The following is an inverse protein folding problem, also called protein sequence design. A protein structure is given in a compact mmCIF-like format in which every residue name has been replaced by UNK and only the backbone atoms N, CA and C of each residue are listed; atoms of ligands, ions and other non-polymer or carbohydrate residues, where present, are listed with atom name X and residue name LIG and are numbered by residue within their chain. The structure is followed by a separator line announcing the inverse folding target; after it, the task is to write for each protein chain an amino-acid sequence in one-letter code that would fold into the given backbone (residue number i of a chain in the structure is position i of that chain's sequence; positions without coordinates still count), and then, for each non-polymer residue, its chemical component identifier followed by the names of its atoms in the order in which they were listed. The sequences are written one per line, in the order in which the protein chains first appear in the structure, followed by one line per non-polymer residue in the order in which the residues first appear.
data_IF_502242358709
#
_entry.id   IF_502242358709
#
_cell.length_a   1.000
_cell.length_b   1.000
_cell.length_c   1.000
_cell.angle_alpha   90.00
_cell.angle_beta   90.00
_cell.angle_gamma   90.00
#
_symmetry.space_group_name_H-M   'P 1'
#
loop_
_entity.id
_entity.type
_entity.pdbx_description
1 polymer ?
#
# COMPACT_ATOMS: atom_id res chain seq x y z
N UNK A 1 -28.72 7.39 -7.85
CA UNK A 1 -27.61 8.15 -7.89
C UNK A 1 -26.52 7.91 -7.30
N UNK A 2 -25.22 7.52 -6.53
CA UNK A 2 -24.45 7.49 -5.76
C UNK A 2 -23.07 8.04 -6.24
N UNK A 3 -22.50 9.10 -5.55
CA UNK A 3 -21.27 9.15 -5.79
C UNK A 3 -19.80 7.82 -5.71
N UNK A 4 -19.53 7.27 -7.00
CA UNK A 4 -18.96 5.91 -6.68
C UNK A 4 -17.56 5.78 -7.26
N UNK A 5 -16.77 5.54 -6.61
CA UNK A 5 -15.48 4.88 -7.19
C UNK A 5 -14.33 3.53 -6.75
N UNK A 6 -14.02 2.76 -7.36
CA UNK A 6 -13.14 1.78 -7.14
C UNK A 6 -11.67 2.05 -6.60
N UNK A 7 -11.45 1.93 -5.62
CA UNK A 7 -10.18 1.86 -4.51
C UNK A 7 -9.23 0.75 -4.16
N UNK A 8 -8.13 1.07 -4.14
CA UNK A 8 -7.22 0.39 -3.03
C UNK A 8 -7.24 0.56 -1.47
N UNK A 9 -7.38 -0.04 -0.44
CA UNK A 9 -7.76 0.46 1.10
C UNK A 9 -5.88 0.66 0.88
N UNK A 10 -5.49 1.50 1.90
CA UNK A 10 -4.29 2.02 2.52
C UNK A 10 -3.91 1.65 4.03
N UNK A 11 -2.84 0.76 4.09
CA UNK A 11 -2.77 1.08 5.64
C UNK A 11 -1.29 0.97 5.67
N UNK A 12 -0.63 1.53 6.59
CA UNK A 12 0.82 2.07 6.45
C UNK A 12 0.81 2.26 8.02
N UNK A 13 1.91 2.47 8.99
CA UNK A 13 2.36 3.19 10.18
C UNK A 13 2.20 4.48 10.11
N UNK A 14 1.20 4.91 10.07
CA UNK A 14 0.51 6.58 10.06
C UNK A 14 1.13 7.43 10.87
N UNK A 15 1.43 8.72 10.74
CA UNK A 15 2.13 9.20 11.86
C UNK A 15 0.89 9.63 13.13
N UNK A 16 1.18 9.43 14.29
CA UNK A 16 0.21 9.35 15.50
C UNK A 16 -0.42 10.82 15.49
N UNK A 17 0.12 11.92 14.98
CA UNK A 17 -0.21 13.60 14.99
C UNK A 17 -0.13 14.07 13.77
N UNK A 18 -0.40 14.73 12.72
CA UNK A 18 -0.93 15.47 11.85
C UNK A 18 -1.11 16.91 11.70
N UNK A 19 -0.20 17.72 10.96
CA UNK A 19 -0.13 19.05 11.12
C UNK A 19 -2.15 19.57 10.86
N UNK A 20 -2.66 20.48 12.24
CA UNK A 20 -3.77 20.81 11.93
C UNK A 20 -4.68 21.33 10.21
N UNK A 21 -5.06 20.04 10.15
CA UNK A 21 -6.09 19.97 8.86
C UNK A 21 -7.56 19.10 9.42
N UNK A 22 -8.14 19.02 8.41
CA UNK A 22 -9.37 18.07 8.40
C UNK A 22 -8.71 16.34 7.40
N UNK A 23 -8.01 15.90 8.99
CA UNK A 23 -7.61 14.59 8.22
C UNK A 23 -8.32 12.82 8.20
N UNK A 24 -8.35 12.92 7.43
CA UNK A 24 -9.08 11.36 6.93
C UNK A 24 -8.53 10.33 7.89
N UNK A 25 -9.73 9.77 8.86
CA UNK A 25 -9.65 8.49 8.97
C UNK A 25 -9.08 7.29 8.64
N UNK A 26 -8.34 6.72 9.49
CA UNK A 26 -7.35 6.00 8.61
C UNK A 26 -7.56 5.03 7.63
N UNK A 27 -9.24 4.23 7.80
CA UNK A 27 -10.31 3.04 7.46
C UNK A 27 -10.77 3.59 6.11
N UNK A 28 -10.72 5.07 6.01
CA UNK A 28 -11.15 5.78 4.81
C UNK A 28 -9.83 5.90 4.18
N UNK A 29 -8.56 6.04 4.44
CA UNK A 29 -7.64 6.16 3.34
C UNK A 29 -7.12 5.15 2.22
N UNK A 30 -7.18 5.66 1.09
CA UNK A 30 -7.09 4.28 -0.50
C UNK A 30 -6.39 4.86 -1.10
N UNK A 31 -6.01 4.58 -2.08
CA UNK A 31 -5.60 4.52 -3.44
C UNK A 31 -6.97 4.96 -4.87
N UNK A 32 -7.01 6.02 -4.92
CA UNK A 32 -7.96 5.91 -5.79
C UNK A 32 -7.54 5.36 -7.36
N UNK A 33 -8.63 4.13 -7.66
CA UNK A 33 -7.94 3.09 -9.11
C UNK A 33 -8.53 3.91 -10.10
N UNK A 34 -10.09 3.79 -10.37
CA UNK A 34 -10.80 4.53 -11.04
C UNK A 34 -12.39 5.30 -10.68
N UNK A 35 -12.41 6.41 -11.03
CA UNK A 35 -13.29 7.39 -10.05
C UNK A 35 -14.74 7.50 -11.32
N UNK A 36 -15.85 7.34 -10.64
CA UNK A 36 -16.78 7.15 -11.40
C UNK A 36 -17.84 8.49 -11.48
N UNK A 37 -17.85 9.15 -10.42
CA UNK A 37 -18.74 9.94 -10.34
C UNK A 37 -20.23 9.86 -9.30
N UNK A 38 -21.15 10.75 -10.26
CA UNK A 38 -22.36 10.52 -9.68
C UNK A 38 -22.99 9.13 -11.00
N UNK A 39 -23.24 8.43 -10.38
CA UNK A 39 -23.54 7.12 -10.59
C UNK A 39 -24.89 6.30 -10.54
N UNK A 40 -25.79 5.93 -11.37
CA UNK A 40 -26.84 4.96 -10.77
C UNK A 40 -26.15 3.32 -10.30
N UNK A 41 -26.23 3.52 -9.12
CA UNK A 41 -25.26 2.05 -8.23
C UNK A 41 -25.79 0.51 -8.84
N UNK A 42 -26.83 0.38 -8.37
CA UNK A 42 -27.34 -1.13 -8.44
C UNK A 42 -26.88 -1.58 -9.47
N UNK A 43 -26.67 -1.18 -11.44
CA UNK A 43 -26.22 -2.16 -11.93
C UNK A 43 -24.78 -2.85 -12.05
N UNK A 44 -23.91 -1.93 -11.05
CA UNK A 44 -22.47 -1.83 -11.08
C UNK A 44 -22.44 -3.50 -9.80
N UNK A 45 -23.73 -2.78 -8.89
CA UNK A 45 -23.51 -3.91 -7.43
C UNK A 45 -23.83 -5.34 -8.35
N UNK A 46 -24.99 -5.42 -8.98
CA UNK A 46 -25.13 -6.80 -9.45
C UNK A 46 -24.13 -7.56 -10.55
N UNK A 47 -23.28 -6.71 -10.94
CA UNK A 47 -22.11 -7.10 -11.76
C UNK A 47 -20.98 -7.37 -11.27
N UNK A 48 -20.74 -7.02 -9.73
CA UNK A 48 -19.57 -7.00 -9.29
C UNK A 48 -19.16 -8.80 -8.83
N UNK A 49 -20.16 -9.55 -8.87
CA UNK A 49 -19.63 -11.13 -9.08
C UNK A 49 -18.75 -11.37 -10.46
N UNK A 50 -18.79 -10.45 -11.37
CA UNK A 50 -18.07 -10.94 -12.59
C UNK A 50 -17.23 -10.18 -12.87
N UNK A 51 -16.42 -9.26 -11.56
CA UNK A 51 -15.53 -8.34 -11.21
C UNK A 51 -14.11 -8.83 -11.40
N UNK A 52 -13.10 -8.35 -12.79
CA UNK A 52 -12.22 -8.63 -13.32
C UNK A 52 -11.14 -8.77 -12.52
N UNK A 53 -10.35 -10.21 -11.45
CA UNK A 53 -9.31 -9.91 -10.58
C UNK A 53 -8.34 -9.22 -10.89
N UNK A 54 -7.63 -8.76 -10.29
CA UNK A 54 -6.16 -8.50 -10.64
C UNK A 54 -5.09 -9.17 -10.93
N UNK A 55 -4.52 -8.70 -12.03
CA UNK A 55 -3.03 -9.94 -12.67
C UNK A 55 -2.02 -9.95 -11.48
N UNK A 56 -2.36 -9.52 -9.97
CA UNK A 56 -1.34 -9.77 -9.20
C UNK A 56 -1.75 -10.58 -8.17
N UNK A 57 -1.44 -11.70 -7.66
CA UNK A 57 -1.53 -12.57 -6.38
C UNK A 57 -1.79 -12.00 -5.19
N UNK A 58 -0.80 -11.42 -5.19
CA UNK A 58 -0.19 -10.29 -3.21
C UNK A 58 -1.30 -9.06 -3.39
N UNK A 59 -1.09 -8.82 -2.42
CA UNK A 59 -1.29 -7.20 -2.17
C UNK A 59 -0.21 -6.30 -2.53
N UNK A 60 -0.40 -5.47 -2.90
CA UNK A 60 0.76 -4.29 -3.40
C UNK A 60 1.82 -3.45 -2.46
N UNK A 61 2.72 -3.74 -2.08
CA UNK A 61 3.62 -3.14 -1.27
C UNK A 61 4.01 -1.38 -2.41
N UNK A 62 3.89 -0.20 -1.61
CA UNK A 62 4.62 0.79 -2.13
C UNK A 62 5.10 1.09 -1.23
N UNK A 63 5.79 2.98 -1.44
CA UNK A 63 6.67 3.74 -0.44
C UNK A 63 6.26 4.78 -0.53
N UNK A 64 5.78 5.90 0.22
CA UNK A 64 5.83 7.42 0.13
C UNK A 64 7.22 8.02 -0.01
N UNK A 65 7.43 8.50 -1.48
CA UNK A 65 8.82 9.22 -1.60
C UNK A 65 8.38 10.96 -1.72
N UNK A 66 6.88 11.45 -1.94
CA UNK A 66 7.11 12.53 -2.22
C UNK A 66 5.16 13.19 -1.15
N UNK A 67 5.80 14.45 -0.79
CA UNK A 67 3.87 15.08 -0.16
C UNK A 67 3.94 15.83 -1.18
N UNK A 68 2.63 15.24 -1.93
CA UNK A 68 1.51 16.29 -2.91
C UNK A 68 0.38 17.21 -2.14
N UNK A 69 0.29 18.29 -2.95
CA UNK A 69 -0.23 19.55 -2.55
C UNK A 69 -1.19 19.87 -3.77
N UNK A 70 -2.79 19.03 -4.09
CA UNK A 70 -3.09 18.63 -4.67
C UNK A 70 -4.59 20.21 -4.68
N UNK A 71 -5.42 20.72 -5.85
CA UNK A 71 -4.12 20.53 -6.95
C UNK A 71 -3.07 21.85 -6.82
N UNK A 72 -1.89 21.61 -7.99
CA UNK A 72 -1.08 22.53 -7.51
C UNK A 72 -1.39 24.26 -7.49
N UNK A 73 -2.48 24.75 -7.95
CA UNK A 73 -2.87 25.96 -8.18
C UNK A 73 -3.67 25.84 -7.07
N UNK A 74 -3.76 26.43 -5.46
CA UNK A 74 -5.12 26.49 -5.07
C UNK A 74 -5.34 25.29 -3.87
N UNK A 75 -4.00 24.75 -3.86
CA UNK A 75 -4.50 23.41 -3.43
C UNK A 75 -4.89 23.38 -1.85
N UNK A 76 -6.16 22.02 -1.54
CA UNK A 76 -7.33 22.14 -0.83
C UNK A 76 -6.77 20.32 -0.17
N UNK A 77 -6.51 19.51 -0.81
CA UNK A 77 -5.84 18.45 -0.95
C UNK A 77 -3.82 18.15 -0.39
N UNK A 78 -4.10 17.49 0.93
CA UNK A 78 -2.69 16.96 1.07
C UNK A 78 -2.78 15.78 1.22
N UNK A 79 -1.86 14.69 0.48
CA UNK A 79 -1.64 13.31 -0.21
C UNK A 79 -0.02 12.98 -0.14
N UNK A 80 0.39 11.85 0.21
CA UNK A 80 1.10 10.98 0.08
C UNK A 80 1.38 10.40 -1.38
N UNK A 81 2.33 10.57 -2.59
CA UNK A 81 2.59 9.86 -3.50
C UNK A 81 3.17 8.75 -2.92
N UNK A 82 2.93 7.65 -3.99
CA UNK A 82 3.67 5.94 -3.42
C UNK A 82 3.75 5.91 -4.99
N UNK A 83 5.24 5.34 -4.14
CA UNK A 83 6.29 4.34 -4.68
C UNK A 83 5.78 3.14 -5.19
N UNK A 84 5.14 2.58 -6.35
CA UNK A 84 4.93 1.39 -6.78
C UNK A 84 5.84 0.79 -7.51
N UNK A 85 7.13 1.11 -7.57
CA UNK A 85 8.54 0.76 -8.70
C UNK A 85 8.14 -0.79 -9.22
N UNK A 86 7.81 -1.82 -8.47
CA UNK A 86 7.59 -2.96 -9.04
C UNK A 86 6.62 -3.55 -9.46
N UNK A 87 5.44 -2.89 -9.02
CA UNK A 87 3.74 -2.94 -9.27
C UNK A 87 3.49 -2.01 -10.22
N UNK A 88 4.22 -0.74 -10.45
CA UNK A 88 3.40 0.57 -11.48
C UNK A 88 2.93 -0.45 -12.64
N UNK A 89 3.33 -1.26 -13.32
CA UNK A 89 2.97 -1.62 -14.50
C UNK A 89 1.77 -2.90 -14.77
N UNK A 90 1.57 -3.19 -13.69
CA UNK A 90 0.49 -4.45 -13.47
C UNK A 90 -0.72 -3.60 -12.80
N UNK A 91 -0.51 -2.78 -12.10
CA UNK A 91 -1.25 -1.79 -11.78
C UNK A 91 -1.77 -0.69 -12.48
N UNK A 92 -1.51 -0.71 -13.49
CA UNK A 92 -1.81 0.17 -14.81
C UNK A 92 -2.67 -0.57 -15.75
N UNK A 93 -2.18 -1.69 -15.92
CA UNK A 93 -2.66 -2.88 -16.79
C UNK A 93 -4.06 -3.31 -16.49
N UNK A 94 -4.37 -3.67 -14.61
CA UNK A 94 -5.33 -3.90 -14.25
C UNK A 94 -6.41 -2.74 -14.23
N UNK A 95 -5.94 -1.08 -13.60
CA UNK A 95 -6.84 0.32 -14.48
C UNK A 95 -7.50 0.27 -15.24
N UNK A 96 -6.91 -0.31 -16.44
CA UNK A 96 -7.55 -0.69 -17.99
C UNK A 96 -8.72 -1.54 -18.23
N UNK A 97 -7.87 -2.76 -17.26
CA UNK A 97 -9.32 -4.12 -17.43
C UNK A 97 -9.75 -3.44 -16.68
N UNK A 98 -10.03 -2.59 -15.64
CA UNK A 98 -11.66 -1.97 -14.94
C UNK A 98 -12.25 -1.27 -15.53
N UNK A 99 -11.33 -0.03 -16.76
CA UNK A 99 -11.96 0.38 -17.36
C UNK A 99 -12.82 0.19 -18.48
N UNK A 100 -12.54 -1.06 -18.94
CA UNK A 100 -12.82 -1.75 -20.12
C UNK A 100 -14.35 -2.69 -19.74
N UNK A 101 -14.20 -3.34 -18.96
CA UNK A 101 -15.42 -3.73 -17.96
C UNK A 101 -16.59 -2.63 -17.20
N UNK A 102 -16.12 -1.99 -17.03
CA UNK A 102 -16.92 -0.48 -16.58
C UNK A 102 -17.59 -0.23 -18.00
N UNK A 103 -17.15 0.06 -18.74
CA UNK A 103 -17.39 0.58 -20.37
C UNK A 103 -18.53 -0.52 -21.05
N UNK A 104 -18.37 -1.85 -20.49
CA UNK A 104 -19.10 -2.84 -21.03
C UNK A 104 -20.41 -3.17 -20.31
N UNK A 105 -20.56 -2.09 -18.82
CA UNK A 105 -21.38 -2.11 -18.25
C UNK A 105 -22.02 -0.87 -18.53
N UNK A 106 -21.91 0.11 -19.59
CA UNK A 106 -22.18 1.48 -19.55
C UNK A 106 -22.01 2.76 -18.89
N UNK A 107 -21.00 2.69 -18.10
CA UNK A 107 -20.54 3.67 -17.39
C UNK A 107 -19.33 4.50 -18.34
N UNK A 108 -19.46 5.90 -18.33
CA UNK A 108 -18.74 6.72 -18.89
C UNK A 108 -17.63 7.28 -18.10
N UNK A 109 -16.67 6.56 -17.87
CA UNK A 109 -15.00 7.20 -17.61
C UNK A 109 -14.47 8.31 -18.10
N UNK A 110 -14.52 9.22 -17.71
CA UNK A 110 -14.02 11.18 -18.12
C UNK A 110 -12.73 11.46 -17.64
N UNK A 111 -12.06 10.66 -16.89
CA UNK A 111 -10.58 10.72 -16.60
C UNK A 111 -9.63 10.69 -17.48
N UNK A 112 -8.92 11.03 -17.92
CA UNK A 112 -7.81 11.55 -19.04
C UNK A 112 -6.77 11.56 -18.55
N UNK A 113 -6.79 11.92 -17.46
CA UNK A 113 -5.22 12.65 -16.61
C UNK A 113 -4.58 10.89 -16.73
N UNK A 114 -3.17 11.51 -16.72
CA UNK A 114 -2.31 10.15 -16.25
C UNK A 114 -2.32 10.00 -14.91
N UNK A 115 -2.59 8.50 -14.47
CA UNK A 115 -2.40 7.89 -13.56
C UNK A 115 -1.74 8.25 -12.37
N UNK A 116 -2.13 8.99 -11.02
CA UNK A 116 -1.34 9.63 -10.18
C UNK A 116 -1.73 8.63 -8.84
N UNK A 117 -0.35 7.66 -8.51
CA UNK A 117 -0.81 6.72 -7.49
C UNK A 117 -0.60 7.47 -6.02
N UNK A 118 -1.58 7.83 -5.37
CA UNK A 118 -1.49 8.78 -4.22
C UNK A 118 -2.91 8.11 -3.20
N UNK A 119 -2.35 8.78 -1.39
CA UNK A 119 -2.92 8.70 -0.68
C UNK A 119 -3.41 9.97 -0.37
N UNK A 120 -4.66 10.10 0.04
CA UNK A 120 -5.16 11.19 0.43
C UNK A 120 -5.29 11.37 1.80
N UNK A 121 -4.39 12.19 2.53
CA UNK A 121 -4.38 12.27 4.06
C UNK A 121 -5.25 13.54 4.54
N UNK A 122 -5.49 14.81 3.74
CA UNK A 122 -6.13 15.73 4.77
C UNK A 122 -6.19 16.46 3.83
N UNK A 123 -7.75 17.29 4.36
CA UNK A 123 -8.28 18.47 3.24
C UNK A 123 -8.32 19.47 4.12
N UNK A 124 -8.41 20.67 3.34
CA UNK A 124 -8.18 22.15 3.84
C UNK A 124 -8.99 22.34 5.11
N UNK A 125 -9.12 23.04 5.98
CA UNK A 125 -8.12 24.00 5.85
C UNK A 125 -6.22 23.31 6.08
N UNK A 126 -4.94 24.24 4.88
CA UNK A 126 -3.76 23.61 5.14
C UNK A 126 -2.57 25.11 5.09
N UNK A 127 -1.43 24.10 5.85
CA UNK A 127 -0.51 25.14 6.04
C UNK A 127 0.67 24.16 5.78
N UNK A 128 0.93 24.81 4.83
CA UNK A 128 1.86 24.01 3.56
C UNK A 128 3.27 23.90 4.35
N UNK A 129 3.67 25.10 5.22
CA UNK A 129 5.17 24.69 5.52
C UNK A 129 5.14 23.89 7.12
N UNK A 130 3.86 23.34 7.41
CA UNK A 130 4.00 22.72 8.88
C UNK A 130 3.65 21.00 8.40
N UNK A 131 3.61 20.77 6.89
CA UNK A 131 3.82 19.19 6.52
C UNK A 131 5.49 18.95 5.98
N UNK A 132 5.68 17.55 6.32
CA UNK A 132 6.67 16.70 6.19
C UNK A 132 6.36 16.01 5.04
N UNK A 133 7.38 15.35 4.40
CA UNK A 133 7.43 13.99 4.23
C UNK A 133 7.81 13.02 5.26
N UNK A 134 6.71 11.85 5.42
CA UNK A 134 7.31 11.16 6.02
C UNK A 134 7.33 9.47 5.06
N UNK A 135 8.98 8.74 5.36
CA UNK A 135 9.36 7.95 4.15
C UNK A 135 8.78 6.88 5.28
N UNK A 136 7.61 5.91 4.66
CA UNK A 136 6.83 4.76 5.23
C UNK A 136 6.35 3.73 4.15
N UNK A 137 6.69 2.57 4.67
CA UNK A 137 5.89 1.28 3.52
C UNK A 137 4.56 1.98 3.52
N UNK A 138 3.51 1.83 2.65
CA UNK A 138 2.50 1.57 2.13
C UNK A 138 1.74 0.31 1.74
N UNK A 139 0.51 -0.51 2.32
CA UNK A 139 0.11 -1.89 2.01
C UNK A 139 -0.93 -1.76 0.96
N UNK A 140 -1.48 -2.21 0.37
CA UNK A 140 -2.82 -2.28 -0.33
C UNK A 140 -2.84 -3.93 -0.83
N UNK A 141 -4.12 -4.55 0.29
CA UNK A 141 -4.40 -5.52 0.25
C UNK A 141 -6.26 -5.48 0.33
N UNK A 142 -7.00 -4.49 -0.03
CA UNK A 142 -8.40 -4.78 -0.30
C UNK A 142 -8.73 -3.67 -1.40
N UNK A 143 -9.47 -4.26 -2.36
CA UNK A 143 -10.15 -3.34 -3.33
C UNK A 143 -11.45 -3.00 -3.14
N UNK A 144 -12.01 -1.88 -3.12
CA UNK A 144 -13.67 -1.78 -2.66
C UNK A 144 -13.81 -0.97 -3.65
N UNK A 145 -15.17 -1.22 -3.77
CA UNK A 145 -16.20 -0.14 -4.24
C UNK A 145 -16.85 0.51 -3.32
N UNK A 146 -16.52 1.73 -3.33
CA UNK A 146 -16.68 2.97 -2.63
C UNK A 146 -17.56 3.34 -3.00
N UNK A 147 -18.38 4.17 -1.79
CA UNK A 147 -19.51 5.54 -1.86
C UNK A 147 -18.81 6.56 -1.02
N UNK A 148 -18.76 7.61 -1.75
CA UNK A 148 -18.77 9.16 -1.44
C UNK A 148 -19.82 9.63 -0.66
N UNK A 149 -19.54 9.69 0.66
CA UNK A 149 -20.86 10.53 1.25
C UNK A 149 -20.40 12.25 1.84
N UNK A 150 -19.35 12.21 1.10
CA UNK A 150 -19.07 13.70 1.24
C UNK A 150 -18.02 13.96 2.79
N UNK A 151 -17.57 15.27 3.14
CA UNK A 151 -17.29 15.64 4.12
C UNK A 151 -16.11 14.53 4.70
N UNK A 152 -15.08 13.74 3.78
CA UNK A 152 -14.03 12.61 3.67
C UNK A 152 -14.58 11.25 4.23
N UNK A 153 -15.73 11.34 4.36
CA UNK A 153 -16.48 9.86 4.24
C UNK A 153 -16.92 8.98 3.60
N UNK A 154 -16.30 7.80 3.68
CA UNK A 154 -16.59 6.82 2.85
C UNK A 154 -17.24 6.05 3.24
N UNK A 155 -18.26 5.13 2.08
CA UNK A 155 -18.65 3.47 2.79
C UNK A 155 -18.19 2.82 1.81
N UNK A 156 -17.98 1.71 2.20
CA UNK A 156 -17.41 0.57 1.40
C UNK A 156 -18.85 -0.12 0.94
N UNK A 157 -19.34 -0.68 -0.12
CA UNK A 157 -20.31 -0.96 -1.36
C UNK A 157 -19.91 -2.61 -0.86
N UNK A 158 -18.89 -3.01 -1.39
CA UNK A 158 -18.35 -3.98 -1.96
C UNK A 158 -16.89 -4.07 -1.75
N UNK A 159 -16.18 -4.87 -1.38
CA UNK A 159 -14.87 -5.65 -1.30
C UNK A 159 -14.09 -7.02 -2.10
N UNK A 160 -12.92 -6.80 -2.29
CA UNK A 160 -12.51 -7.78 -3.02
C UNK A 160 -10.58 -7.94 -1.92
N UNK A 161 -10.47 -9.12 -1.35
CA UNK A 161 -9.45 -9.48 -0.43
C UNK A 161 -8.20 -10.01 -1.67
N UNK A 162 -7.39 -9.43 -1.18
CA UNK A 162 -5.47 -10.42 -1.80
C UNK A 162 -4.71 -10.46 -0.57
N UNK A 163 -4.08 -11.73 -1.10
CA UNK A 163 -3.14 -11.80 0.00
C UNK A 163 -2.45 -11.03 0.55
N UNK A 164 -2.39 -10.79 1.70
CA UNK A 164 -1.10 -9.61 2.26
C UNK A 164 0.05 -10.00 1.86
N UNK A 165 1.08 -9.10 1.35
CA UNK A 165 2.58 -9.65 1.29
C UNK A 165 3.52 -9.75 2.40
N UNK A 166 2.96 -9.12 3.89
CA UNK A 166 3.57 -9.74 4.91
C UNK A 166 2.06 -9.73 5.88
N UNK A 167 2.03 -10.67 7.23
CA UNK A 167 1.31 -10.46 8.28
C UNK A 167 2.12 -10.20 9.46
N UNK A 168 2.11 -10.07 10.33
CA UNK A 168 2.36 -10.14 11.84
C UNK A 168 1.78 -11.50 12.38
N UNK A 169 2.87 -12.34 13.36
CA UNK A 169 2.11 -13.64 13.66
C UNK A 169 2.58 -13.37 15.56
N UNK A 170 1.65 -14.04 16.24
CA UNK A 170 1.97 -13.80 17.36
C UNK A 170 2.93 -14.59 17.66
N UNK A 171 4.05 -15.02 18.26
CA UNK A 171 5.57 -15.41 18.40
C UNK A 171 5.72 -14.95 19.99
N UNK A 172 5.82 -16.33 20.67
CA UNK A 172 5.64 -16.22 22.71
C UNK A 172 6.94 -15.38 23.15
N UNK A 173 8.19 -14.87 22.32
CA UNK A 173 9.48 -14.19 22.68
C UNK A 173 9.84 -12.90 21.39
N UNK A 174 9.19 -12.96 20.38
CA UNK A 174 10.30 -12.12 19.32
C UNK A 174 8.95 -11.95 18.43
N UNK A 175 9.11 -10.88 17.64
CA UNK A 175 8.07 -10.77 16.29
C UNK A 175 8.50 -11.36 15.17
N UNK A 176 7.62 -11.72 15.02
CA UNK A 176 7.71 -12.41 13.82
C UNK A 176 6.35 -12.55 12.29
N UNK A 177 6.99 -12.22 11.28
CA UNK A 177 6.24 -12.28 10.39
C UNK A 177 5.80 -13.71 9.51
N UNK A 178 5.01 -13.58 8.90
CA UNK A 178 4.55 -14.63 7.49
C UNK A 178 4.79 -13.90 6.44
N UNK A 179 5.75 -13.67 5.61
CA UNK A 179 6.17 -12.64 4.34
C UNK A 179 6.21 -13.57 3.35
N UNK A 180 5.46 -13.32 2.25
CA UNK A 180 5.31 -13.83 1.05
C UNK A 180 5.92 -13.24 -0.15
N UNK A 181 5.70 -14.15 -1.56
CA UNK A 181 6.43 -13.39 -2.38
C UNK A 181 6.17 -14.02 -3.75
N UNK A 182 6.21 -13.41 -4.88
CA UNK A 182 6.65 -14.44 -6.26
C UNK A 182 8.11 -15.08 -6.62
N UNK A 183 9.09 -14.04 -6.09
CA UNK A 183 9.79 -14.28 -6.58
C UNK A 183 10.96 -13.88 -5.42
N UNK A 184 12.29 -14.37 -5.06
CA UNK A 184 13.21 -13.64 -4.16
C UNK A 184 14.01 -12.69 -3.79
N UNK A 185 12.96 -11.66 -5.49
CA UNK A 185 13.61 -10.14 -4.79
C UNK A 185 11.97 -9.44 -4.31
N UNK A 186 10.91 -9.97 -4.87
CA UNK A 186 9.58 -9.90 -4.13
C UNK A 186 9.63 -9.91 -2.59
N UNK A 187 9.77 -11.34 -2.21
CA UNK A 187 9.77 -11.77 -0.81
C UNK A 187 10.93 -11.15 -0.32
N UNK A 188 11.97 -10.33 -0.81
CA UNK A 188 13.25 -9.61 -0.02
C UNK A 188 12.64 -8.03 0.26
N UNK A 189 11.89 -7.62 -0.91
CA UNK A 189 11.36 -6.02 -0.98
C UNK A 189 10.21 -5.88 0.02
N UNK A 190 9.02 -7.48 0.46
CA UNK A 190 8.24 -7.53 1.47
C UNK A 190 8.51 -7.22 2.92
N UNK A 191 9.87 -8.53 3.28
CA UNK A 191 10.50 -8.46 4.42
C UNK A 191 10.55 -6.97 4.77
N UNK A 192 11.49 -6.47 3.59
CA UNK A 192 12.29 -5.03 4.05
C UNK A 192 10.77 -4.27 4.33
N UNK A 193 9.91 -4.22 3.83
CA UNK A 193 8.42 -3.49 4.32
C UNK A 193 7.79 -4.37 5.18
N UNK A 194 7.96 -5.61 5.57
CA UNK A 194 7.08 -5.51 7.10
C UNK A 194 8.45 -5.11 8.42
N UNK A 195 9.64 -4.78 8.36
CA UNK A 195 10.72 -4.19 9.13
C UNK A 195 10.35 -3.00 8.89
N UNK A 196 10.43 -2.47 8.08
CA UNK A 196 9.91 -0.58 7.89
C UNK A 196 8.20 -0.60 8.38
N UNK A 197 7.25 -1.37 8.91
CA UNK A 197 5.82 -1.19 9.19
C UNK A 197 6.36 -1.37 10.53
N UNK A 198 7.25 -1.68 11.30
CA UNK A 198 7.09 -1.32 12.83
C UNK A 198 8.26 -0.25 12.84
N UNK A 199 9.32 -0.27 12.13
CA UNK A 199 10.27 1.27 12.39
C UNK A 199 10.47 1.91 10.80
N UNK A 200 9.95 2.54 10.78
CA UNK A 200 10.02 3.16 9.35
C UNK A 200 11.24 3.82 9.00
N UNK A 201 11.96 4.26 9.89
CA UNK A 201 13.74 4.78 10.01
C UNK A 201 14.21 3.44 8.99
N UNK A 202 14.18 2.48 9.43
CA UNK A 202 15.21 1.90 8.80
C UNK A 202 15.13 1.63 6.85
N UNK A 203 14.09 2.27 6.32
CA UNK A 203 13.90 2.40 4.62
C UNK A 203 15.36 3.14 4.36
N UNK A 204 15.75 4.05 5.11
CA UNK A 204 16.54 4.57 4.40
C UNK A 204 18.08 3.81 4.54
N UNK A 205 18.11 2.47 4.99
CA UNK A 205 19.28 1.68 5.20
C UNK A 205 19.47 0.57 4.05
N UNK A 206 18.26 -0.05 3.68
CA UNK A 206 17.83 -1.11 2.31
C UNK A 206 18.90 -0.67 1.73
N UNK A 207 19.30 -2.25 0.87
CA UNK A 207 20.13 -1.74 -0.29
C UNK A 207 19.41 -2.45 -1.79
N UNK A 208 19.23 -1.55 -2.22
CA UNK A 208 19.15 -1.42 -3.89
C UNK A 208 18.89 -2.90 -4.71
N UNK A 209 20.21 -3.25 -4.21
CA UNK A 209 20.44 -4.51 -5.23
C UNK A 209 19.91 -5.50 -5.06
N UNK A 210 20.28 -6.33 -6.27
CA UNK A 210 19.41 -7.08 -6.47
C UNK A 210 19.30 -8.68 -5.40
N UNK A 211 18.97 -9.27 -4.72
CA UNK A 211 19.29 -10.52 -4.21
C UNK A 211 18.84 -11.89 -5.20
N UNK A 212 20.34 -12.49 -4.94
CA UNK A 212 20.35 -13.86 -6.06
C UNK A 212 19.78 -15.00 -4.56
N UNK A 213 19.85 -15.00 -3.64
CA UNK A 213 19.59 -16.55 -2.54
C UNK A 213 19.12 -15.93 -0.79
N UNK A 214 18.43 -16.83 -0.82
CA UNK A 214 17.93 -16.74 0.80
C UNK A 214 18.71 -16.19 1.64
N UNK A 215 19.77 -15.85 2.22
CA UNK A 215 20.76 -15.74 2.91
C UNK A 215 21.62 -14.47 2.53
N UNK A 216 21.54 -13.94 1.28
CA UNK A 216 21.47 -12.85 0.72
C UNK A 216 20.04 -11.27 1.33
N UNK A 217 19.22 -12.36 1.50
CA UNK A 217 18.03 -11.56 1.93
C UNK A 217 18.42 -11.20 3.82
N UNK A 218 18.61 -12.39 4.32
CA UNK A 218 18.87 -12.31 5.69
C UNK A 218 20.08 -11.21 6.00
N UNK A 219 21.08 -11.10 5.25
CA UNK A 219 22.56 -10.48 5.16
C UNK A 219 22.05 -9.25 4.82
N UNK A 220 21.68 -8.45 3.95
CA UNK A 220 20.63 -7.62 3.81
C UNK A 220 20.08 -6.93 4.49
N UNK A 221 19.38 -7.31 5.12
CA UNK A 221 18.41 -7.31 6.34
C UNK A 221 19.07 -6.47 7.93
N UNK A 222 19.84 -7.87 7.95
CA UNK A 222 21.00 -8.00 9.19
C UNK A 222 21.89 -6.45 9.08
N UNK A 223 22.41 -6.09 7.82
CA UNK A 223 23.59 -4.80 7.59
C UNK A 223 22.45 -3.28 7.87
N UNK A 224 20.92 -3.70 7.04
CA UNK A 224 19.97 -2.44 7.48
C UNK A 224 19.86 -2.34 9.15
N UNK A 225 19.59 -3.64 9.57
CA UNK A 225 19.40 -3.01 11.08
C UNK A 225 20.28 -2.62 11.76
N UNK A 226 21.27 -3.16 11.56
CA UNK A 226 23.06 -2.22 12.36
C UNK A 226 23.16 -1.27 12.18
N UNK A 227 22.53 -0.54 11.04
CA UNK A 227 23.01 0.60 10.51
C UNK A 227 21.89 1.60 10.84
N UNK A 228 20.43 0.70 11.34
CA UNK A 228 19.69 2.07 11.40
C UNK A 228 19.69 2.03 13.34
N UNK A 229 20.07 0.90 14.21
CA UNK A 229 20.72 0.63 15.18
C UNK A 229 21.81 2.32 15.67
N UNK A 230 22.92 1.70 15.16
CA UNK A 230 23.76 3.09 15.07
C UNK A 230 23.48 4.42 15.22
N UNK A 231 22.68 4.45 14.08
CA UNK A 231 21.89 5.97 13.72
C UNK A 231 20.78 6.43 14.34
N UNK A 232 19.77 5.61 14.86
CA UNK A 232 18.71 5.75 14.94
C UNK A 232 17.75 5.48 16.43
N UNK A 233 18.74 4.53 17.15
CA UNK A 233 18.14 3.31 17.49
C UNK A 233 17.42 2.29 17.47
N UNK A 234 16.91 1.26 16.59
CA UNK A 234 16.12 0.67 15.84
C UNK A 234 16.04 -0.83 17.07
N UNK A 235 14.65 -0.59 17.34
CA UNK A 235 14.15 -1.56 18.06
C UNK A 235 14.84 -3.44 17.92
N UNK A 236 15.32 -3.55 16.75
CA UNK A 236 15.48 -4.71 16.33
C UNK A 236 17.31 -5.13 16.67
N UNK A 237 17.84 -6.26 16.72
CA UNK A 237 18.61 -6.88 17.16
C UNK A 237 19.35 -7.50 15.76
N UNK A 238 18.48 -8.58 15.32
CA UNK A 238 18.51 -9.35 13.98
C UNK A 238 17.59 -10.07 13.51
N UNK A 239 17.49 -10.03 12.04
CA UNK A 239 16.55 -11.38 11.77
C UNK A 239 17.28 -12.73 11.33
N UNK A 240 16.57 -13.51 12.18
CA UNK A 240 17.20 -15.09 12.52
C UNK A 240 17.00 -15.67 11.28
N UNK A 241 18.05 -16.39 10.66
CA UNK A 241 17.77 -17.62 10.18
C UNK A 241 16.95 -18.90 10.82
N UNK A 242 15.79 -18.62 10.33
CA UNK A 242 14.82 -19.69 11.04
C UNK A 242 13.69 -19.93 9.70
N UNK A 243 13.55 -21.29 10.08
CA UNK A 243 12.31 -22.05 8.55
C UNK A 243 13.51 -22.06 7.30
N UNK A 244 12.97 -22.41 6.24
CA UNK A 244 13.34 -22.63 5.04
C UNK A 244 11.93 -22.40 4.41
N UNK A 245 12.06 -21.12 2.90
CA UNK A 245 11.15 -20.71 2.47
C UNK A 245 10.66 -21.80 1.64
N UNK A 246 8.92 -21.94 1.93
CA UNK A 246 7.76 -22.92 1.38
C UNK A 246 7.37 -22.12 -0.27
N UNK A 247 7.14 -23.03 -0.80
CA UNK A 247 6.36 -23.15 -1.75
C UNK A 247 5.11 -23.57 -1.80
N UNK A 248 4.07 -22.39 -1.68
CA UNK A 248 2.62 -23.02 -1.78
C UNK A 248 1.91 -21.99 -3.18
N UNK A 249 1.10 -22.80 -3.70
CA UNK A 249 0.25 -22.31 -5.11
C UNK A 249 1.04 -21.16 -5.90
N UNK A 250 2.41 -21.90 -6.18
CA UNK A 250 3.64 -20.38 -7.17
C UNK A 250 3.92 -19.02 -5.90
N UNK A 251 3.30 -19.33 -4.31
CA UNK A 251 4.20 -18.45 -3.38
C UNK A 251 5.16 -19.08 -3.26
N UNK A 252 6.55 -18.10 -3.26
CA UNK A 252 7.12 -17.67 -1.68
C UNK A 252 6.76 -17.93 -0.38
N UNK A 253 6.56 -18.38 0.54
CA UNK A 253 5.92 -17.60 2.02
C UNK A 253 7.65 -18.54 3.11
N UNK A 254 7.97 -16.96 4.04
CA UNK A 254 8.98 -17.29 4.73
C UNK A 254 8.58 -16.77 6.36
N UNK A 255 8.26 -17.52 6.82
CA UNK A 255 8.15 -17.12 8.38
C UNK A 255 9.80 -16.52 8.64
N UNK A 256 9.52 -15.21 9.01
CA UNK A 256 10.72 -13.98 9.29
C UNK A 256 10.87 -13.85 10.60
N UNK A 257 11.79 -14.60 11.42
CA UNK A 257 11.80 -13.95 12.87
C UNK A 257 12.86 -13.01 12.97
N UNK A 258 12.41 -11.74 13.86
CA UNK A 258 12.83 -10.96 14.27
C UNK A 258 13.43 -10.59 15.57
N UNK A 259 14.15 -10.50 16.43
CA UNK A 259 15.09 -10.81 17.67
C UNK A 259 14.55 -8.85 18.36
N UNK A 260 13.78 -8.23 19.11
CA UNK A 260 13.70 -7.23 19.63
C UNK A 260 14.63 -7.19 20.96
#
# INVERSE_FOLDING_TARGET
MKRLFLGLQAEAPWPEEFPPARILAEESRHMTVVFLGDVEAEPLIEALPSFPPPPFPLGLLGYTDQLLFLPPKHPHVVAYHINLAEHRARLAQFQQTLILWLKTLGYSIKDERPFLPHVTIARSPLSKARWKLSLMPVVFNKIHLYESLGNLTYKSLWNYSLVPPFEEQEHTADVAFLVRGTTLQELCTHAKGALAFLFPAIQTFFSREAVASFEEIVMHLNVAIAKADEMHGCPFKAVSFHGAIQHINDLLEWEMIVDV
#
